data_IF_661021415872
#
_entry.id   IF_661021415872
#
_cell.length_a   1.000
_cell.length_b   1.000
_cell.length_c   1.000
_cell.angle_alpha   90.00
_cell.angle_beta   90.00
_cell.angle_gamma   90.00
#
_symmetry.space_group_name_H-M   'P 1'
#
loop_
_entity.id
_entity.type
_entity.pdbx_description
1 polymer ?
#
# COMPACT_ATOMS: atom_id res chain seq x y z
N UNK A 1 37.14 7.09 -16.78
CA UNK A 1 38.17 6.35 -16.17
C UNK A 1 38.81 7.69 -16.83
N UNK A 2 39.77 7.54 -15.45
CA UNK A 2 41.28 8.78 -15.44
C UNK A 2 42.55 8.42 -16.55
N UNK A 3 41.96 8.09 -17.89
CA UNK A 3 42.67 7.95 -19.20
C UNK A 3 43.34 8.99 -19.44
N UNK A 4 42.73 10.29 -19.32
CA UNK A 4 43.65 11.43 -19.27
C UNK A 4 44.57 11.88 -18.14
N UNK A 5 44.59 11.04 -17.53
CA UNK A 5 45.63 11.24 -16.71
C UNK A 5 46.88 9.84 -16.60
N UNK A 6 46.76 9.45 -17.82
CA UNK A 6 47.43 8.24 -18.03
C UNK A 6 49.13 8.78 -18.80
N UNK A 7 49.92 8.50 -18.14
CA UNK A 7 51.19 9.20 -18.16
C UNK A 7 51.67 10.48 -17.99
N UNK A 8 50.78 10.96 -17.45
CA UNK A 8 50.82 12.67 -16.36
C UNK A 8 51.62 12.36 -15.39
N UNK A 9 52.85 13.48 -15.60
CA UNK A 9 53.35 13.62 -14.29
C UNK A 9 53.91 14.99 -13.75
N UNK A 10 53.66 15.51 -13.29
CA UNK A 10 53.64 16.99 -12.53
C UNK A 10 55.11 17.26 -12.78
N UNK A 11 55.06 18.52 -13.22
CA UNK A 11 56.57 19.43 -12.95
C UNK A 11 56.87 19.54 -11.93
N UNK A 12 56.19 19.80 -10.68
CA UNK A 12 56.75 19.90 -9.12
C UNK A 12 55.96 18.79 -8.62
N UNK A 13 56.28 18.47 -8.10
CA UNK A 13 55.89 17.15 -6.85
C UNK A 13 56.15 17.92 -5.49
N UNK A 14 54.89 17.85 -4.75
CA UNK A 14 54.76 18.38 -3.22
C UNK A 14 54.17 17.34 -2.88
N UNK A 15 55.26 16.79 -1.64
CA UNK A 15 54.66 15.54 -0.69
C UNK A 15 53.46 16.05 0.36
N UNK A 16 52.90 15.35 0.77
CA UNK A 16 52.26 15.49 1.68
C UNK A 16 52.49 14.89 3.77
N UNK A 17 53.52 16.65 3.78
CA UNK A 17 53.66 16.07 4.77
C UNK A 17 52.88 16.92 5.58
N UNK A 18 52.95 16.67 7.51
CA UNK A 18 51.65 17.43 8.02
C UNK A 18 52.94 18.87 8.38
N UNK A 19 52.50 19.84 8.88
CA UNK A 19 52.39 21.07 9.19
C UNK A 19 53.34 21.32 10.02
N UNK A 20 53.14 20.34 11.30
CA UNK A 20 54.25 19.88 12.38
C UNK A 20 55.36 19.33 11.79
N UNK A 21 55.37 18.23 10.83
CA UNK A 21 56.23 17.49 10.42
C UNK A 21 57.08 18.55 9.59
N UNK A 22 56.63 19.32 8.78
CA UNK A 22 57.46 20.45 8.21
C UNK A 22 57.94 21.53 8.85
N UNK A 23 57.20 21.78 9.89
CA UNK A 23 57.91 22.89 11.12
C UNK A 23 59.30 22.08 11.73
N UNK A 24 58.93 20.68 12.52
CA UNK A 24 60.05 19.98 12.83
C UNK A 24 61.09 19.64 12.06
N UNK A 25 60.73 19.78 11.00
CA UNK A 25 61.95 18.98 10.02
C UNK A 25 62.66 20.44 8.84
N UNK A 26 61.95 21.43 9.24
CA UNK A 26 61.99 22.45 8.02
C UNK A 26 63.65 22.91 7.78
N UNK A 27 64.89 22.51 8.40
CA UNK A 27 65.81 22.49 8.19
C UNK A 27 66.27 21.17 7.07
N UNK A 28 65.58 20.21 7.25
CA UNK A 28 66.12 18.76 6.74
C UNK A 28 65.31 18.56 5.09
N UNK A 29 64.21 19.32 4.79
CA UNK A 29 62.65 19.21 4.19
C UNK A 29 64.08 19.04 2.54
N UNK A 30 65.03 19.59 2.28
CA UNK A 30 65.49 19.60 1.05
C UNK A 30 67.44 19.49 1.76
N UNK A 31 67.52 18.08 1.32
CA UNK A 31 69.17 17.65 1.47
C UNK A 31 69.81 17.59 -0.09
N UNK A 32 71.24 18.39 0.02
CA UNK A 32 72.24 18.20 -0.85
C UNK A 32 71.22 19.12 -2.67
N UNK A 33 70.58 20.24 -1.92
CA UNK A 33 70.22 21.11 -2.86
C UNK A 33 71.71 21.51 -3.66
N UNK A 34 71.23 21.75 -5.16
CA UNK A 34 72.68 21.89 -6.26
C UNK A 34 73.12 20.69 -6.87
N UNK A 35 72.70 19.19 -6.02
CA UNK A 35 73.47 18.04 -6.77
C UNK A 35 72.89 17.54 -8.48
N UNK A 36 73.70 16.94 -9.09
CA UNK A 36 73.99 16.85 -10.53
C UNK A 36 73.10 15.84 -11.06
N UNK A 37 72.96 14.40 -9.99
CA UNK A 37 72.42 13.46 -10.25
C UNK A 37 72.13 12.59 -8.40
N UNK A 38 71.31 12.05 -8.72
CA UNK A 38 70.55 11.17 -7.63
C UNK A 38 72.16 10.15 -7.02
N UNK A 39 72.98 10.07 -7.16
CA UNK A 39 73.85 9.16 -6.77
C UNK A 39 75.34 9.75 -5.99
N UNK A 40 74.85 11.23 -5.86
CA UNK A 40 75.82 11.87 -4.86
C UNK A 40 75.17 12.01 -3.29
N UNK A 41 74.05 12.09 -3.19
CA UNK A 41 73.30 12.55 -1.90
C UNK A 41 73.03 10.93 -1.85
N UNK A 42 72.74 9.67 -2.42
CA UNK A 42 72.92 8.64 -1.71
C UNK A 42 74.19 8.06 -1.43
N UNK A 43 75.70 7.88 -2.18
CA UNK A 43 76.57 7.89 -1.36
C UNK A 43 76.90 9.12 -0.21
N UNK A 44 76.77 9.95 -0.40
CA UNK A 44 76.87 10.77 1.43
C UNK A 44 75.86 9.59 2.84
N UNK A 45 74.75 9.75 1.94
CA UNK A 45 73.65 8.75 2.86
C UNK A 45 74.69 7.11 3.59
N UNK A 46 74.62 6.67 2.64
CA UNK A 46 75.52 5.02 2.44
C UNK A 46 77.17 5.39 3.59
N UNK A 47 77.92 6.53 3.14
CA UNK A 47 78.67 6.56 4.00
C UNK A 47 78.94 7.17 5.25
N UNK A 48 78.17 8.10 5.24
CA UNK A 48 77.70 9.17 6.81
C UNK A 48 76.25 8.93 7.53
N UNK A 49 75.55 7.93 7.47
CA UNK A 49 74.38 7.46 7.81
C UNK A 49 73.95 6.67 8.02
N UNK A 50 73.34 5.37 8.91
CA UNK A 50 73.12 4.44 8.95
C UNK A 50 71.65 4.43 8.67
N UNK A 51 71.76 4.27 7.67
CA UNK A 51 70.35 4.67 6.34
C UNK A 51 69.92 3.21 6.18
N UNK A 52 68.76 2.98 6.28
CA UNK A 52 67.85 2.09 5.27
C UNK A 52 67.47 2.13 3.96
N UNK A 53 67.35 1.57 2.71
CA UNK A 53 66.84 2.07 1.54
C UNK A 53 65.61 0.92 1.18
N UNK A 54 64.52 1.08 1.76
CA UNK A 54 62.94 0.28 1.45
C UNK A 54 62.91 0.02 -0.14
N UNK A 55 62.52 -0.72 -0.39
CA UNK A 55 62.23 -0.92 -2.07
C UNK A 55 60.46 -0.80 -2.35
N UNK A 56 60.47 -0.11 -3.36
CA UNK A 56 58.88 0.59 -3.66
C UNK A 56 57.85 1.53 -2.70
N UNK A 57 58.41 2.31 -1.55
CA UNK A 57 57.68 2.86 -0.66
C UNK A 57 56.84 3.61 -1.30
N UNK A 58 55.40 3.69 -0.98
CA UNK A 58 54.04 4.70 -1.06
C UNK A 58 54.29 5.79 -0.51
N UNK A 59 54.14 7.13 -0.77
CA UNK A 59 53.69 8.38 -0.27
C UNK A 59 52.95 9.27 -1.03
N UNK A 60 52.62 9.72 -0.16
CA UNK A 60 51.20 10.84 -0.91
C UNK A 60 52.15 11.63 -1.84
N UNK A 61 51.36 12.66 -2.54
CA UNK A 61 51.84 14.08 -2.97
C UNK A 61 50.61 14.89 -3.57
N UNK A 62 50.72 15.29 -3.46
CA UNK A 62 49.59 16.49 -3.80
C UNK A 62 49.24 16.27 -5.50
N UNK A 63 48.29 16.62 -6.01
CA UNK A 63 47.62 16.98 -7.40
C UNK A 63 48.07 18.17 -7.80
N UNK A 64 48.39 18.08 -8.67
CA UNK A 64 48.33 19.23 -9.88
C UNK A 64 47.43 20.43 -10.25
N UNK A 65 47.06 21.09 -11.08
CA UNK A 65 45.95 21.90 -11.48
C UNK A 65 45.32 21.00 -12.37
N UNK A 66 46.23 20.14 -13.40
CA UNK A 66 45.65 19.47 -14.06
C UNK A 66 45.00 18.46 -13.73
N UNK A 67 45.41 17.86 -13.06
CA UNK A 67 45.18 16.27 -12.46
C UNK A 67 43.58 16.86 -11.25
N UNK A 68 43.19 18.24 -10.58
CA UNK A 68 42.36 18.21 -10.46
C UNK A 68 41.33 18.77 -11.21
N UNK A 69 41.72 19.13 -12.35
CA UNK A 69 40.62 19.77 -13.51
C UNK A 69 39.90 18.25 -13.63
N UNK A 70 40.85 17.65 -14.43
CA UNK A 70 40.19 15.98 -14.99
C UNK A 70 39.66 15.44 -13.97
N UNK A 71 39.79 15.41 -12.40
CA UNK A 71 39.31 14.76 -11.89
C UNK A 71 37.75 15.13 -11.69
N UNK A 72 37.60 16.52 -11.28
CA UNK A 72 37.00 17.58 -10.91
C UNK A 72 35.76 17.07 -12.55
N UNK A 73 36.49 17.50 -13.47
CA UNK A 73 35.55 16.82 -14.55
C UNK A 73 34.95 15.56 -14.52
N UNK A 74 35.74 14.89 -14.23
CA UNK A 74 35.32 13.32 -14.32
C UNK A 74 33.97 13.29 -13.58
N UNK A 75 34.29 13.75 -12.45
CA UNK A 75 33.11 13.48 -11.10
C UNK A 75 31.36 14.34 -11.28
N UNK A 76 31.86 15.66 -11.84
CA UNK A 76 30.77 16.27 -12.76
C UNK A 76 30.05 15.36 -13.58
N UNK A 77 30.60 15.21 -14.89
CA UNK A 77 30.14 13.97 -15.40
C UNK A 77 29.60 12.98 -14.85
N UNK A 78 29.56 12.46 -13.63
CA UNK A 78 29.17 10.99 -13.16
C UNK A 78 27.96 11.48 -12.42
N UNK A 79 27.67 12.65 -11.41
CA UNK A 79 27.27 13.24 -10.91
C UNK A 79 25.70 14.06 -11.69
N UNK A 80 26.44 14.39 -12.73
CA UNK A 80 24.94 14.91 -13.79
C UNK A 80 24.32 13.71 -14.43
N UNK A 81 25.23 12.80 -14.81
CA UNK A 81 24.63 11.62 -15.88
C UNK A 81 24.27 10.32 -15.06
N UNK A 82 25.05 9.88 -14.36
CA UNK A 82 24.92 8.33 -13.62
C UNK A 82 24.44 8.59 -12.12
N UNK A 83 24.57 9.35 -11.64
CA UNK A 83 23.36 9.26 -10.42
C UNK A 83 22.39 9.73 -10.18
N UNK A 84 21.65 10.72 -11.40
CA UNK A 84 20.13 11.05 -11.69
C UNK A 84 19.78 9.59 -11.82
N UNK A 85 20.38 8.93 -12.97
CA UNK A 85 19.76 7.60 -13.84
C UNK A 85 20.10 6.32 -12.76
N UNK A 86 21.00 6.61 -11.90
CA UNK A 86 21.21 5.43 -10.52
C UNK A 86 19.94 5.92 -9.61
N UNK A 87 19.49 6.66 -9.60
CA UNK A 87 18.57 7.34 -8.64
C UNK A 87 16.99 6.82 -9.00
N UNK A 88 16.81 6.99 -10.42
CA UNK A 88 15.44 6.67 -11.03
C UNK A 88 15.43 5.34 -11.18
N UNK A 89 16.51 4.59 -11.56
CA UNK A 89 16.54 3.12 -11.56
C UNK A 89 16.06 2.85 -9.89
N UNK A 90 16.68 3.19 -9.15
CA UNK A 90 16.15 2.61 -7.56
C UNK A 90 14.55 2.82 -7.62
N UNK A 91 14.13 4.28 -7.41
CA UNK A 91 12.87 4.40 -7.63
C UNK A 91 11.82 3.45 -8.23
N UNK A 92 12.48 3.42 -9.49
CA UNK A 92 11.58 2.54 -10.45
C UNK A 92 11.23 0.84 -9.93
N UNK A 93 12.59 0.33 -9.02
CA UNK A 93 12.83 -0.87 -8.48
C UNK A 93 11.69 -0.86 -7.43
N UNK A 94 11.91 0.09 -6.55
CA UNK A 94 10.75 -0.18 -5.24
C UNK A 94 9.58 0.21 -5.39
N UNK A 95 9.13 1.36 -6.02
CA UNK A 95 8.02 1.08 -6.87
C UNK A 95 6.87 -0.12 -7.23
N UNK A 96 8.06 -0.67 -8.31
CA UNK A 96 7.69 -2.54 -8.60
C UNK A 96 7.66 -3.51 -7.64
N UNK A 97 8.97 -3.64 -6.68
CA UNK A 97 9.01 -4.17 -5.17
C UNK A 97 7.59 -4.30 -4.78
N UNK A 98 6.91 -2.79 -3.76
CA UNK A 98 5.96 -2.32 -3.68
C UNK A 98 4.47 -2.54 -3.67
N UNK A 99 4.37 -2.96 -5.10
CA UNK A 99 3.46 -3.57 -5.70
C UNK A 99 3.15 -4.90 -6.07
N UNK A 100 4.36 -5.36 -6.12
CA UNK A 100 4.59 -6.93 -5.84
C UNK A 100 4.06 -7.60 -4.22
N UNK A 101 4.81 -6.67 -3.73
CA UNK A 101 4.48 -6.85 -2.29
C UNK A 101 2.79 -6.93 -1.86
N UNK A 102 2.52 -5.59 -2.42
CA UNK A 102 1.11 -5.50 -1.96
C UNK A 102 -0.13 -6.66 -2.52
N UNK A 103 0.08 -6.97 -3.81
CA UNK A 103 -0.20 -8.18 -4.67
C UNK A 103 -0.19 -9.69 -4.05
N UNK A 104 1.03 -10.38 -3.37
CA UNK A 104 1.32 -11.12 -2.82
C UNK A 104 0.37 -11.22 -1.73
N UNK A 105 0.45 -10.08 -0.83
CA UNK A 105 -0.35 -10.13 0.20
C UNK A 105 -1.94 -10.18 0.20
N UNK A 106 -2.24 -9.67 -0.83
CA UNK A 106 -4.09 -9.55 -1.39
C UNK A 106 -4.07 -10.72 -1.58
N UNK A 107 -3.18 -12.12 -2.65
CA UNK A 107 -3.40 -13.08 -3.36
C UNK A 107 -3.59 -13.97 -1.98
N UNK A 108 -2.75 -13.87 -0.78
CA UNK A 108 -2.65 -14.62 0.34
C UNK A 108 -3.80 -14.09 1.37
N UNK A 109 -4.11 -12.89 1.54
CA UNK A 109 -5.61 -12.47 2.05
C UNK A 109 -7.07 -12.94 1.63
N UNK A 110 -7.30 -13.51 0.11
CA UNK A 110 -8.43 -14.11 -0.47
C UNK A 110 -8.30 -15.30 -0.09
N UNK A 111 -6.92 -16.03 -0.29
CA UNK A 111 -6.55 -17.67 -0.10
C UNK A 111 -6.98 -18.13 1.21
N UNK A 112 -6.89 -17.03 2.30
CA UNK A 112 -7.24 -17.35 3.91
C UNK A 112 -9.12 -17.03 3.71
N UNK A 113 -9.94 -16.11 3.17
CA UNK A 113 -10.97 -15.77 3.44
C UNK A 113 -11.41 -16.86 3.10
N UNK A 114 -11.34 -17.07 1.78
CA UNK A 114 -11.76 -18.79 1.04
C UNK A 114 -11.52 -19.94 1.70
N UNK A 115 -10.76 -20.51 2.49
CA UNK A 115 -10.59 -21.46 3.65
C UNK A 115 -11.63 -20.90 4.82
N UNK A 116 -11.65 -19.53 5.27
CA UNK A 116 -12.34 -19.56 6.50
C UNK A 116 -14.03 -19.71 5.37
N UNK A 117 -14.56 -19.31 4.51
CA UNK A 117 -15.68 -19.36 4.29
C UNK A 117 -16.10 -21.13 4.07
N UNK A 118 -14.83 -21.98 3.19
CA UNK A 118 -14.75 -23.53 3.14
C UNK A 118 -15.30 -24.16 4.77
N UNK A 119 -14.34 -23.52 5.48
CA UNK A 119 -14.58 -23.81 7.58
C UNK A 119 -15.94 -23.65 7.77
N UNK A 120 -16.60 -22.21 7.38
CA UNK A 120 -17.93 -21.90 8.18
C UNK A 120 -18.48 -22.98 6.95
N UNK A 121 -18.93 -23.51 5.97
CA UNK A 121 -19.47 -24.32 5.34
C UNK A 121 -19.60 -25.65 5.65
N UNK A 122 -18.09 -25.86 6.07
CA UNK A 122 -18.39 -27.67 6.98
C UNK A 122 -19.15 -27.33 8.33
N UNK A 123 -18.71 -26.20 8.98
CA UNK A 123 -19.30 -26.10 10.00
C UNK A 123 -21.10 -26.01 10.52
N UNK A 124 -21.02 -25.09 9.36
CA UNK A 124 -22.56 -25.05 9.63
C UNK A 124 -23.51 -26.17 8.65
N UNK A 125 -22.94 -26.85 7.88
CA UNK A 125 -23.32 -28.43 7.10
C UNK A 125 -24.00 -27.61 5.72
N UNK A 126 -24.28 -26.71 5.34
CA UNK A 126 -25.25 -26.19 4.81
C UNK A 126 -24.58 -25.92 3.60
N UNK A 127 -25.25 -26.40 2.26
CA UNK A 127 -25.03 -26.28 1.13
C UNK A 127 -25.92 -25.44 -0.15
N UNK A 128 -25.52 -24.36 -0.64
CA UNK A 128 -26.60 -23.65 -1.60
C UNK A 128 -27.28 -24.70 -2.41
N UNK A 129 -28.34 -25.43 -2.06
CA UNK A 129 -29.53 -25.81 -3.02
C UNK A 129 -30.74 -24.75 -3.81
N UNK A 130 -29.54 -24.48 -5.30
CA UNK A 130 -30.51 -24.09 -6.17
C UNK A 130 -32.27 -24.73 -6.68
N UNK A 131 -33.06 -24.27 -6.27
CA UNK A 131 -34.58 -24.95 -6.74
C UNK A 131 -35.07 -24.52 -8.06
N UNK A 132 -35.44 -25.70 -8.54
CA UNK A 132 -35.97 -25.20 -9.87
C UNK A 132 -36.89 -24.60 -10.06
N UNK A 133 -37.05 -23.52 -11.07
CA UNK A 133 -38.12 -22.85 -11.15
C UNK A 133 -39.30 -23.42 -11.81
N UNK A 134 -39.04 -24.29 -12.17
CA UNK A 134 -40.88 -24.64 -13.13
C UNK A 134 -41.26 -25.57 -11.37
N UNK A 135 -40.70 -26.17 -10.48
CA UNK A 135 -41.07 -26.65 -9.74
C UNK A 135 -41.05 -26.42 -8.49
N UNK A 136 -40.92 -24.66 -8.01
CA UNK A 136 -41.26 -24.30 -6.78
C UNK A 136 -42.22 -22.96 -6.98
N UNK A 137 -43.30 -23.16 -6.06
CA UNK A 137 -44.20 -22.47 -5.87
C UNK A 137 -43.92 -21.64 -4.16
N UNK A 138 -44.21 -20.17 -4.87
CA UNK A 138 -44.29 -19.08 -3.48
C UNK A 138 -45.91 -18.91 -2.97
N UNK A 139 -46.17 -18.89 -2.64
CA UNK A 139 -47.57 -19.05 -1.22
C UNK A 139 -47.47 -18.01 -0.28
N UNK A 140 -48.45 -16.85 -0.37
CA UNK A 140 -48.31 -16.27 0.60
C UNK A 140 -49.02 -16.54 1.35
N UNK A 141 -48.94 -16.67 2.77
CA UNK A 141 -49.76 -17.40 4.04
C UNK A 141 -49.44 -16.58 5.30
N UNK A 142 -49.75 -16.09 6.07
CA UNK A 142 -49.78 -15.23 7.56
C UNK A 142 -48.77 -14.80 7.62
N UNK A 143 -48.82 -13.46 6.62
CA UNK A 143 -47.41 -12.08 6.50
C UNK A 143 -46.17 -12.74 5.82
N UNK A 144 -45.88 -14.36 5.98
CA UNK A 144 -44.85 -14.74 5.04
C UNK A 144 -45.12 -15.43 3.72
N UNK A 145 -44.11 -15.31 2.82
CA UNK A 145 -43.51 -16.16 1.73
C UNK A 145 -42.98 -17.21 2.20
N UNK A 146 -43.79 -18.20 1.85
CA UNK A 146 -43.54 -19.69 1.68
C UNK A 146 -43.31 -20.27 0.48
N UNK A 147 -41.79 -20.64 0.66
CA UNK A 147 -41.18 -21.36 -0.95
C UNK A 147 -40.98 -22.77 -1.21
N UNK A 148 -42.26 -23.12 -1.73
CA UNK A 148 -42.14 -24.49 -1.56
C UNK A 148 -41.43 -25.17 -2.76
N UNK A 149 -40.96 -26.38 -2.44
CA UNK A 149 -40.01 -26.92 -4.28
C UNK A 149 -40.25 -28.87 -3.94
N UNK A 150 -40.58 -28.95 -5.30
CA UNK A 150 -40.53 -30.58 -5.37
C UNK A 150 -38.96 -30.91 -5.05
N UNK A 151 -38.88 -31.47 -4.11
CA UNK A 151 -37.30 -32.31 -4.17
C UNK A 151 -37.77 -33.85 -3.39
N UNK A 152 -36.93 -34.77 -3.64
CA UNK A 152 -37.51 -35.80 -3.48
C UNK A 152 -38.76 -36.55 -3.24
N UNK A 153 -39.44 -36.33 -4.61
CA UNK A 153 -41.04 -37.13 -4.63
C UNK A 153 -41.82 -36.42 -3.75
N UNK A 154 -41.30 -35.57 -2.76
CA UNK A 154 -42.23 -34.63 -1.96
C UNK A 154 -42.09 -33.17 -2.37
N UNK A 155 -43.46 -32.47 -2.10
CA UNK A 155 -43.34 -30.90 -2.30
C UNK A 155 -43.08 -30.83 -0.35
N UNK A 156 -41.93 -29.75 -0.82
CA UNK A 156 -41.05 -29.74 0.64
C UNK A 156 -41.04 -27.98 1.13
N UNK A 157 -41.13 -27.30 1.84
CA UNK A 157 -41.13 -26.35 2.38
C UNK A 157 -39.69 -25.97 2.37
N UNK A 158 -39.09 -24.79 2.00
CA UNK A 158 -37.88 -24.71 1.30
C UNK A 158 -37.06 -22.94 1.87
N UNK A 159 -37.83 -22.15 1.69
CA UNK A 159 -37.98 -21.24 2.30
C UNK A 159 -38.55 -20.78 3.01
N UNK A 160 -39.02 -19.81 3.81
CA UNK A 160 -39.78 -19.02 5.09
C UNK A 160 -39.47 -17.44 5.15
N UNK A 161 -39.94 -16.47 4.22
CA UNK A 161 -39.65 -15.00 4.18
C UNK A 161 -40.66 -13.80 4.76
N UNK A 162 -40.47 -12.72 5.66
CA UNK A 162 -41.57 -11.95 6.19
C UNK A 162 -41.50 -11.12 4.80
N UNK A 163 -43.09 -11.05 4.35
CA UNK A 163 -43.62 -9.99 3.81
C UNK A 163 -43.25 -8.54 3.65
N UNK A 164 -42.51 -8.07 3.27
CA UNK A 164 -42.40 -6.32 3.63
C UNK A 164 -43.66 -5.99 3.70
N UNK A 165 -43.43 -4.71 4.37
CA UNK A 165 -44.57 -3.64 4.49
C UNK A 165 -45.15 -3.06 3.45
N UNK A 166 -43.95 -2.72 2.38
CA UNK A 166 -44.68 -1.91 0.91
C UNK A 166 -45.50 -2.93 0.41
N UNK A 167 -45.32 -4.22 0.55
CA UNK A 167 -46.09 -5.10 -0.18
C UNK A 167 -47.40 -6.27 -0.07
N UNK A 168 -47.54 -5.54 1.60
CA UNK A 168 -48.87 -6.65 2.31
C UNK A 168 -50.29 -5.87 1.76
N UNK A 169 -50.51 -4.48 1.34
CA UNK A 169 -51.50 -4.01 0.81
C UNK A 169 -52.62 -5.46 -0.56
N UNK A 170 -51.59 -4.99 -1.31
CA UNK A 170 -52.44 -6.33 -2.87
C UNK A 170 -51.74 -7.75 -2.09
N UNK A 171 -51.69 -8.34 -1.22
CA UNK A 171 -51.44 -9.56 -1.05
C UNK A 171 -52.42 -10.39 -0.14
N UNK A 172 -53.33 -9.46 0.86
CA UNK A 172 -54.66 -9.87 1.35
C UNK A 172 -55.53 -10.82 0.94
N UNK A 173 -55.74 -10.40 -0.44
CA UNK A 173 -56.75 -11.25 -1.26
C UNK A 173 -56.58 -12.25 -1.51
N UNK A 174 -54.99 -12.70 -1.85
CA UNK A 174 -54.68 -13.80 -2.25
C UNK A 174 -54.23 -14.99 -0.77
N UNK A 175 -54.11 -14.28 -0.10
CA UNK A 175 -53.72 -14.98 1.62
C UNK A 175 -54.96 -15.45 1.71
N UNK A 176 -56.51 -15.17 1.85
CA UNK A 176 -57.47 -15.48 2.09
C UNK A 176 -58.22 -16.04 1.32
N UNK A 177 -57.64 -15.98 -0.24
CA UNK A 177 -57.69 -17.28 -0.84
C UNK A 177 -56.91 -18.89 -0.72
N UNK A 178 -55.67 -18.53 -0.38
CA UNK A 178 -54.72 -19.76 0.15
C UNK A 178 -55.34 -20.09 1.56
N UNK A 179 -55.41 -19.12 1.92
CA UNK A 179 -56.46 -19.84 3.80
C UNK A 179 -57.17 -20.69 3.30
N UNK A 180 -57.97 -20.32 2.83
CA UNK A 180 -59.47 -21.02 2.36
C UNK A 180 -58.86 -22.53 1.33
N UNK A 181 -57.86 -22.11 0.88
CA UNK A 181 -57.56 -23.54 -0.10
C UNK A 181 -56.70 -24.26 0.87
N UNK A 182 -55.93 -23.80 1.57
CA UNK A 182 -54.88 -24.49 2.76
C UNK A 182 -55.92 -25.59 3.41
N UNK A 183 -57.15 -24.65 4.03
CA UNK A 183 -58.64 -25.29 4.86
C UNK A 183 -59.05 -26.53 4.34
N UNK A 184 -58.99 -25.70 2.90
CA UNK A 184 -60.28 -26.63 1.82
C UNK A 184 -59.27 -28.00 1.56
N UNK A 185 -58.10 -28.15 0.97
CA UNK A 185 -57.11 -28.92 0.43
C UNK A 185 -56.30 -29.84 1.30
N UNK A 186 -55.73 -28.92 2.32
CA UNK A 186 -54.82 -29.73 3.49
C UNK A 186 -55.07 -30.37 4.91
N UNK A 187 -56.10 -29.00 5.16
CA UNK A 187 -57.31 -29.60 6.15
C UNK A 187 -56.27 -29.41 7.84
N UNK A 188 -55.36 -28.12 7.52
CA UNK A 188 -54.33 -27.23 8.41
C UNK A 188 -55.24 -25.83 8.45
N UNK A 189 -55.33 -25.26 10.10
CA UNK A 189 -55.80 -24.40 10.02
C UNK A 189 -54.76 -23.30 10.91
N UNK A 190 -54.30 -22.40 10.21
CA UNK A 190 -53.52 -22.07 11.17
C UNK A 190 -54.35 -20.48 11.91
N UNK A 191 -53.27 -20.17 12.82
CA UNK A 191 -53.71 -19.00 13.97
C UNK A 191 -54.08 -17.61 13.27
N UNK A 192 -55.57 -17.34 13.28
CA UNK A 192 -54.93 -15.87 12.63
C UNK A 192 -54.31 -14.86 13.10
N UNK A 193 -53.72 -14.31 12.17
CA UNK A 193 -53.10 -13.03 12.51
C UNK A 193 -53.88 -11.49 12.40
N UNK A 194 -53.76 -10.66 13.71
CA UNK A 194 -54.70 -9.63 13.81
C UNK A 194 -54.40 -8.71 12.95
N UNK A 195 -55.25 -8.55 12.18
CA UNK A 195 -55.10 -7.25 10.94
C UNK A 195 -55.36 -5.69 11.76
N UNK A 196 -53.63 -5.35 11.20
CA UNK A 196 -53.97 -3.93 11.62
C UNK A 196 -54.74 -2.93 11.08
N UNK A 197 -55.41 -2.10 12.14
CA UNK A 197 -57.11 -1.64 11.77
C UNK A 197 -56.50 -0.49 10.47
N UNK A 198 -57.15 -0.59 9.54
CA UNK A 198 -56.65 0.73 8.85
C UNK A 198 -56.89 2.61 9.34
N UNK A 199 -56.14 2.74 9.56
CA UNK A 199 -56.52 3.94 10.39
C UNK A 199 -57.40 4.87 9.13
N UNK A 200 -58.82 4.88 9.18
CA UNK A 200 -59.29 6.29 8.55
C UNK A 200 -60.51 6.26 9.92
N UNK A 201 -60.84 7.25 10.03
CA UNK A 201 -61.53 7.77 11.33
C UNK A 201 -61.33 7.75 12.31
N UNK A 202 -60.40 8.84 13.36
CA UNK A 202 -60.52 9.29 14.33
C UNK A 202 -60.26 11.07 14.58
N UNK A 203 -60.97 12.43 14.49
CA UNK A 203 -60.53 13.24 14.88
C UNK A 203 -60.13 13.28 15.82
N UNK A 204 -59.47 14.31 16.64
CA UNK A 204 -59.25 15.50 17.68
C UNK A 204 -58.76 14.39 18.86
N UNK A 205 -57.42 15.29 19.15
CA UNK A 205 -57.13 16.04 20.12
C UNK A 205 -55.75 17.07 19.49
N UNK A 206 -55.63 18.00 18.89
CA UNK A 206 -54.54 18.69 19.03
C UNK A 206 -53.90 19.13 20.40
N UNK A 207 -52.59 18.70 21.00
CA UNK A 207 -52.17 19.66 21.82
C UNK A 207 -50.54 18.93 21.87
N UNK A 208 -49.97 19.76 21.93
CA UNK A 208 -48.18 19.53 22.21
C UNK A 208 -47.52 19.18 20.99
N UNK A 209 -46.77 19.74 19.74
CA UNK A 209 -45.98 19.50 19.79
C UNK A 209 -45.36 20.96 20.20
N UNK A 210 -43.52 20.96 20.81
CA UNK A 210 -42.57 22.09 21.13
C UNK A 210 -41.65 22.20 19.92
N UNK A 211 -42.59 22.97 19.09
CA UNK A 211 -41.76 23.76 18.21
C UNK A 211 -42.81 25.07 18.12
N UNK A 212 -42.67 26.04 19.11
CA UNK A 212 -41.21 27.16 18.72
C UNK A 212 -41.99 28.43 17.45
N UNK A 213 -42.78 29.34 18.14
CA UNK A 213 -43.30 30.50 17.55
C UNK A 213 -42.11 31.05 16.98
N UNK A 214 -42.35 31.59 15.44
CA UNK A 214 -42.14 32.03 14.72
C UNK A 214 -42.18 33.89 15.59
N UNK A 215 -41.35 34.65 14.74
CA UNK A 215 -41.62 35.98 14.25
C UNK A 215 -40.42 36.66 14.37
N UNK A 216 -39.43 37.14 13.25
CA UNK A 216 -39.82 38.16 12.27
C UNK A 216 -39.31 39.52 12.80
N UNK A 217 -37.87 40.05 12.21
CA UNK A 217 -38.40 41.70 11.69
C UNK A 217 -36.60 41.70 10.99
N UNK A 218 -37.16 41.89 10.04
CA UNK A 218 -36.56 43.65 9.64
C UNK A 218 -35.27 44.12 9.23
N UNK A 219 -34.79 44.07 7.51
CA UNK A 219 -34.13 44.68 6.89
C UNK A 219 -33.14 44.61 6.34
N UNK A 220 -32.81 44.59 5.02
CA UNK A 220 -31.36 44.65 4.15
C UNK A 220 -31.43 46.23 4.25
N UNK A 221 -30.07 47.10 4.39
CA UNK A 221 -29.68 47.89 3.96
C UNK A 221 -27.98 48.40 3.99
N UNK A 222 -27.22 47.97 3.18
CA UNK A 222 -26.18 49.18 2.90
C UNK A 222 -25.37 49.46 3.94
N UNK A 223 -23.92 48.95 3.90
CA UNK A 223 -22.54 49.68 3.17
C UNK A 223 -21.46 48.54 3.44
#
# INVERSE_FOLDING_TARGET
MLADLDGHRPEKIEFCLTEAQKEMFKDVLVLCEGAKSADEPIKVLHDKFNALFPDNEVVDRKYDDFEIHAIREEYCIKQENDVPKRKEELETVLAQIKTMKKNAEEAYASALLEVSDLAARVKNGITDFRLPSTKTARIALNGHYLFFAWVDDKFQLCKVQKIPDWDRSGLWSQEDVNQQAMKEVFGIEFPEVEKPKTKAEEQNDDNDLPFGDDDEDGNDEDE
#
